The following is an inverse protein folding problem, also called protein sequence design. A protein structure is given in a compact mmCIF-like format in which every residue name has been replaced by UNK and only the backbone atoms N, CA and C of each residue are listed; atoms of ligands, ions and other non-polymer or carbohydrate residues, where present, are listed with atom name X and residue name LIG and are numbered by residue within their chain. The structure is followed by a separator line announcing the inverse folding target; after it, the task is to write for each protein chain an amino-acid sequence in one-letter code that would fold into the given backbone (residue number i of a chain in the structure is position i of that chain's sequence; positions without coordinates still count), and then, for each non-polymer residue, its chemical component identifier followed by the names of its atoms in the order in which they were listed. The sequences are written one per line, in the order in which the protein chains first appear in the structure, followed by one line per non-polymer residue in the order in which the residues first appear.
data_IF_200022588896
#
_entry.id   IF_200022588896
#
_cell.length_a   1.000
_cell.length_b   1.000
_cell.length_c   1.000
_cell.angle_alpha   90.00
_cell.angle_beta   90.00
_cell.angle_gamma   90.00
#
_symmetry.space_group_name_H-M   'P 1'
#
loop_
_entity.id
_entity.type
_entity.pdbx_description
1 polymer ?
#
# COMPACT_ATOMS: atom_id res chain seq x y z
N UNK A 1 -16.65 -0.80 -8.87
CA UNK A 1 -16.56 -0.03 -10.01
C UNK A 1 -14.63 -0.24 -9.69
N UNK A 2 -13.77 -0.69 -10.53
CA UNK A 2 -12.20 -0.34 -10.43
C UNK A 2 -11.32 1.07 -10.18
N UNK A 3 -10.83 1.60 -9.55
CA UNK A 3 -10.16 2.78 -9.46
C UNK A 3 -9.34 3.11 -10.73
N UNK A 4 -8.85 2.47 -11.60
CA UNK A 4 -8.20 2.75 -12.95
C UNK A 4 -10.14 3.55 -13.54
N UNK A 5 -10.91 2.88 -13.43
CA UNK A 5 -12.23 2.94 -14.04
C UNK A 5 -13.18 4.20 -13.72
N UNK A 6 -12.79 4.34 -11.99
CA UNK A 6 -12.88 5.68 -11.85
C UNK A 6 -11.96 7.02 -12.17
N UNK A 7 -10.59 6.69 -12.38
CA UNK A 7 -9.91 7.65 -12.81
C UNK A 7 -9.69 7.98 -14.11
N UNK A 8 -10.23 7.02 -14.93
CA UNK A 8 -10.91 7.18 -16.53
C UNK A 8 -11.68 7.99 -16.67
N UNK A 9 -13.24 7.73 -15.76
CA UNK A 9 -14.05 8.93 -15.73
C UNK A 9 -13.84 10.30 -15.09
N UNK A 10 -13.27 10.49 -13.95
CA UNK A 10 -13.04 11.46 -13.63
C UNK A 10 -11.80 12.82 -14.70
N UNK A 11 -10.97 12.05 -15.36
CA UNK A 11 -10.02 12.66 -16.07
C UNK A 11 -11.07 12.74 -17.80
N UNK A 12 -11.79 12.13 -17.85
CA UNK A 12 -12.45 11.88 -19.27
C UNK A 12 -12.18 12.56 -20.42
N UNK A 13 -12.17 13.40 -21.42
CA UNK A 13 -11.48 14.07 -22.65
C UNK A 13 -10.32 15.23 -22.00
N UNK A 14 -10.00 15.26 -20.64
CA UNK A 14 -9.19 15.94 -20.01
C UNK A 14 -7.82 15.74 -19.92
N UNK A 15 -7.17 14.30 -20.28
CA UNK A 15 -6.32 14.00 -20.18
C UNK A 15 -5.87 12.62 -20.36
N UNK A 16 -5.09 11.97 -20.62
CA UNK A 16 -4.47 10.36 -21.07
C UNK A 16 -4.38 9.70 -19.36
N UNK A 17 -5.08 8.28 -19.70
CA UNK A 17 -4.71 7.42 -18.44
C UNK A 17 -3.71 6.41 -19.44
N UNK A 18 -2.74 6.50 -19.24
CA UNK A 18 -1.45 5.20 -19.52
C UNK A 18 -1.82 4.21 -18.73
N UNK A 19 -2.03 2.67 -18.26
CA UNK A 19 -1.89 1.83 -17.68
C UNK A 19 -1.05 0.31 -17.96
N UNK A 20 -0.62 0.32 -16.85
CA UNK A 20 0.49 -1.32 -16.80
C UNK A 20 0.01 -1.64 -15.15
N UNK A 21 0.43 -3.27 -15.66
CA UNK A 21 -0.08 -3.85 -14.12
C UNK A 21 1.12 -4.01 -13.35
N UNK A 22 1.92 -3.93 -13.61
CA UNK A 22 3.22 -3.49 -13.34
C UNK A 22 4.16 -4.70 -12.26
N UNK A 23 3.29 -5.12 -11.26
CA UNK A 23 3.45 -6.56 -10.78
C UNK A 23 2.24 -7.42 -10.53
N UNK A 24 2.58 -8.78 -10.05
CA UNK A 24 0.98 -9.65 -9.63
C UNK A 24 1.17 -8.98 -8.04
N UNK A 25 0.23 -9.23 -7.45
CA UNK A 25 -0.22 -9.13 -6.17
C UNK A 25 0.26 -9.56 -5.49
N UNK A 26 1.50 -10.88 -5.35
CA UNK A 26 2.31 -11.29 -4.86
C UNK A 26 3.29 -12.43 -6.14
N UNK A 27 4.43 -12.38 -5.99
CA UNK A 27 5.17 -13.50 -6.60
C UNK A 27 5.54 -15.16 -5.95
N UNK A 28 4.89 -15.44 -4.26
CA UNK A 28 4.90 -16.79 -4.07
C UNK A 28 4.08 -17.75 -3.95
N UNK A 29 3.91 -18.60 -4.63
CA UNK A 29 2.84 -19.83 -5.14
C UNK A 29 1.99 -20.08 -4.47
N UNK A 30 2.61 -20.38 -2.96
CA UNK A 30 1.88 -21.00 -1.64
C UNK A 30 0.52 -20.00 -1.55
N UNK A 31 0.95 -18.65 -1.87
CA UNK A 31 -0.31 -17.13 -0.91
C UNK A 31 -0.90 -17.48 -2.09
N UNK A 32 -0.43 -17.61 -3.44
CA UNK A 32 -1.59 -17.65 -4.70
C UNK A 32 -2.60 -18.59 -4.95
N UNK A 33 -2.10 -20.03 -4.02
CA UNK A 33 -2.78 -21.41 -4.47
C UNK A 33 -3.50 -20.75 -3.26
N UNK A 34 -2.61 -20.48 -1.66
CA UNK A 34 -3.93 -20.24 -0.74
C UNK A 34 -5.41 -19.69 -1.49
N UNK A 35 -4.65 -18.18 -2.04
CA UNK A 35 -6.47 -17.08 -2.31
C UNK A 35 -7.01 -17.96 -3.54
N UNK A 36 -6.14 -18.49 -4.20
CA UNK A 36 -6.83 -19.09 -5.17
C UNK A 36 -7.96 -20.77 -4.80
N UNK A 37 -7.61 -20.77 -3.82
CA UNK A 37 -8.00 -22.15 -3.06
C UNK A 37 -9.97 -22.44 -3.39
N UNK A 38 -10.55 -21.87 -3.46
CA UNK A 38 -12.36 -21.62 -3.35
C UNK A 38 -12.40 -21.42 -4.60
N UNK A 39 -12.22 -20.12 -4.72
CA UNK A 39 -12.47 -19.32 -6.17
C UNK A 39 -11.25 -18.40 -6.52
N UNK A 40 -11.35 -17.87 -7.77
CA UNK A 40 -10.23 -17.28 -8.85
C UNK A 40 -9.97 -16.09 -8.29
N UNK A 41 -9.92 -15.83 -6.90
CA UNK A 41 -9.91 -14.54 -6.27
C UNK A 41 -8.74 -13.64 -6.98
N UNK A 42 -7.62 -14.17 -7.57
CA UNK A 42 -6.84 -13.46 -7.94
C UNK A 42 -6.01 -13.67 -9.14
N UNK A 43 -5.99 -13.07 -10.17
CA UNK A 43 -5.22 -13.47 -11.56
C UNK A 43 -3.92 -13.16 -11.33
N UNK A 44 -3.22 -14.09 -11.87
CA UNK A 44 -1.67 -14.26 -11.95
C UNK A 44 -1.52 -13.77 -13.46
N UNK A 45 -0.46 -12.58 -13.78
CA UNK A 45 -0.52 -12.60 -14.96
C UNK A 45 0.76 -13.31 -15.69
N UNK A 46 0.70 -13.77 -16.67
CA UNK A 46 2.00 -15.21 -16.91
C UNK A 46 3.36 -14.40 -17.33
N UNK A 47 3.21 -13.30 -17.54
CA UNK A 47 4.34 -12.69 -17.63
C UNK A 47 5.70 -12.96 -16.43
N UNK A 48 6.72 -12.53 -16.58
CA UNK A 48 8.31 -12.74 -15.40
C UNK A 48 7.63 -11.37 -14.95
N UNK A 49 8.14 -11.05 -13.77
CA UNK A 49 8.27 -10.02 -12.82
C UNK A 49 8.87 -8.84 -13.41
N UNK A 50 10.09 -9.25 -14.30
CA UNK A 50 10.62 -7.92 -14.36
C UNK A 50 10.13 -7.59 -16.08
N UNK A 51 9.60 -8.22 -16.50
CA UNK A 51 8.65 -7.74 -18.27
C UNK A 51 7.85 -7.18 -17.43
N UNK A 52 6.82 -7.09 -16.57
CA UNK A 52 5.66 -6.70 -16.00
C UNK A 52 6.66 -4.73 -15.17
N UNK A 53 7.15 -5.21 -15.05
CA UNK A 53 8.08 -4.01 -14.37
C UNK A 53 8.55 -2.66 -15.36
N UNK A 54 9.37 -3.47 -16.32
CA UNK A 54 9.76 -3.26 -17.35
C UNK A 54 8.49 -2.12 -17.76
N UNK A 55 7.71 -2.88 -18.41
CA UNK A 55 6.45 -2.25 -19.04
C UNK A 55 5.70 -0.64 -18.08
N UNK A 56 5.75 -1.13 -17.15
CA UNK A 56 5.12 -0.06 -16.34
C UNK A 56 6.21 1.08 -15.98
N UNK A 57 7.40 0.69 -15.97
CA UNK A 57 8.95 1.88 -16.04
C UNK A 57 8.59 2.54 -17.31
N UNK A 58 8.43 1.89 -18.73
CA UNK A 58 8.53 2.39 -19.68
C UNK A 58 6.88 3.23 -19.59
N UNK A 59 5.86 3.34 -19.17
CA UNK A 59 4.33 3.62 -19.06
C UNK A 59 4.65 4.98 -18.22
N UNK A 60 5.28 4.90 -17.29
CA UNK A 60 5.34 5.84 -16.01
C UNK A 60 6.43 6.72 -16.98
N UNK A 61 7.53 6.33 -17.39
CA UNK A 61 8.58 7.63 -18.53
C UNK A 61 7.88 8.79 -19.00
N UNK A 62 6.36 8.03 -19.57
CA UNK A 62 5.58 9.12 -20.65
C UNK A 62 4.75 9.60 -20.10
N UNK A 63 4.57 9.31 -18.53
CA UNK A 63 3.62 9.70 -17.86
C UNK A 63 3.98 11.16 -17.22
N UNK A 64 3.04 11.86 -16.54
CA UNK A 64 3.72 13.34 -15.84
C UNK A 64 3.36 12.74 -14.45
N UNK A 65 2.37 12.25 -13.73
CA UNK A 65 2.39 11.68 -12.62
C UNK A 65 1.98 9.94 -12.64
N UNK A 66 2.54 8.98 -11.72
CA UNK A 66 2.22 8.01 -11.20
C UNK A 66 1.57 7.43 -10.22
N UNK A 67 0.20 7.29 -10.11
CA UNK A 67 -0.59 6.58 -9.14
C UNK A 67 -0.77 5.31 -9.44
N UNK A 68 -0.09 4.37 -7.97
CA UNK A 68 0.33 3.53 -8.14
C UNK A 68 -0.77 2.65 -7.57
N UNK A 69 -1.14 1.65 -7.67
CA UNK A 69 -2.59 1.46 -6.61
C UNK A 69 -2.03 -0.30 -6.38
N UNK A 70 -1.50 -0.55 -4.80
CA UNK A 70 -0.94 -1.06 -4.12
C UNK A 70 -1.47 -1.76 -3.09
N UNK A 71 -1.13 -2.77 -2.45
CA UNK A 71 -1.34 -3.71 -1.17
C UNK A 71 -1.93 -4.79 -1.09
N UNK A 72 -2.73 -5.12 -0.60
CA UNK A 72 -3.59 -6.65 -0.26
C UNK A 72 -4.39 -7.43 -1.11
N UNK A 73 -4.82 -8.10 -1.47
CA UNK A 73 -5.77 -8.85 -2.21
C UNK A 73 -6.97 -8.76 -0.70
N UNK A 74 -8.13 -8.98 -0.71
CA UNK A 74 -9.45 -8.85 -0.06
C UNK A 74 -8.71 -10.34 0.88
N UNK A 75 -8.25 -11.70 0.06
CA UNK A 75 -8.15 -13.02 0.73
C UNK A 75 -6.87 -12.78 1.90
N UNK A 76 -6.17 -12.29 1.60
CA UNK A 76 -5.21 -11.63 2.86
C UNK A 76 -5.42 -11.31 3.99
N UNK A 77 -6.59 -10.56 4.16
CA UNK A 77 -7.25 -9.49 5.30
C UNK A 77 -8.55 -10.50 6.10
N UNK A 78 -8.66 -12.10 5.63
CA UNK A 78 -10.23 -12.42 5.79
C UNK A 78 -10.01 -13.34 7.03
N UNK A 79 -11.09 -14.00 7.28
CA UNK A 79 -10.71 -15.15 8.29
C UNK A 79 -9.88 -16.59 7.94
N UNK A 80 -9.40 -16.94 8.81
CA UNK A 80 -7.77 -17.50 8.74
C UNK A 80 -6.60 -17.40 8.23
N UNK A 81 -6.58 -15.71 7.36
CA UNK A 81 -5.99 -15.22 7.01
C UNK A 81 -4.78 -14.17 7.74
N UNK A 82 -4.05 -15.00 8.87
CA UNK A 82 -2.96 -14.23 9.50
C UNK A 82 -1.93 -14.28 9.05
N UNK A 83 -1.12 -12.71 9.25
CA UNK A 83 0.21 -12.50 8.33
C UNK A 83 1.35 -12.42 9.08
N UNK A 84 2.53 -12.55 8.97
CA UNK A 84 3.76 -12.77 9.72
C UNK A 84 4.52 -11.73 9.31
N UNK A 85 4.02 -11.10 7.85
CA UNK A 85 4.95 -10.01 7.38
C UNK A 85 3.74 -9.02 6.94
N UNK A 86 3.55 -7.83 7.73
CA UNK A 86 2.64 -6.75 7.24
C UNK A 86 3.38 -5.93 6.58
N UNK A 87 4.02 -5.86 5.13
CA UNK A 87 4.66 -4.56 4.55
C UNK A 87 3.99 -5.40 3.38
N UNK A 88 3.69 -4.31 1.98
CA UNK A 88 3.34 -4.71 0.90
C UNK A 88 3.93 -6.29 0.21
N UNK A 89 2.86 -6.72 -0.12
CA UNK A 89 3.98 -7.58 -1.10
C UNK A 89 5.20 -7.42 -1.72
N UNK A 90 6.77 -8.29 -1.54
CA UNK A 90 7.63 -7.96 -2.17
C UNK A 90 7.30 -7.62 -3.65
N UNK A 91 6.76 -8.59 -4.24
CA UNK A 91 6.61 -8.49 -5.85
C UNK A 91 5.85 -6.58 -6.20
N UNK A 92 5.16 -5.70 -5.18
CA UNK A 92 4.96 -4.69 -5.60
C UNK A 92 5.77 -3.76 -5.06
N UNK A 93 6.37 -3.90 -3.86
CA UNK A 93 7.79 -3.53 -3.30
C UNK A 93 8.62 -2.68 -4.47
N UNK A 94 9.35 -4.21 -4.89
CA UNK A 94 10.32 -3.54 -6.42
C UNK A 94 9.79 -3.34 -7.22
N UNK A 95 8.31 -3.23 -7.82
CA UNK A 95 7.53 -1.76 -8.59
C UNK A 95 7.94 -0.98 -8.21
N UNK A 96 7.26 -0.41 -6.74
CA UNK A 96 7.37 0.53 -6.40
C UNK A 96 8.93 1.39 -6.23
N UNK A 97 9.99 0.78 -6.19
CA UNK A 97 11.24 1.00 -5.79
C UNK A 97 11.69 1.29 -7.49
N UNK A 98 11.27 0.46 -8.77
CA UNK A 98 11.68 0.97 -9.77
C UNK A 98 10.75 2.00 -9.99
N UNK A 99 9.65 2.34 -9.86
CA UNK A 99 9.00 3.55 -10.37
C UNK A 99 9.05 4.70 -9.61
N UNK A 100 9.70 4.53 -8.38
CA UNK A 100 10.51 5.94 -7.45
C UNK A 100 11.73 6.19 -8.36
N UNK A 101 12.74 5.33 -8.91
CA UNK A 101 13.86 5.41 -9.28
C UNK A 101 13.54 6.07 -11.26
N UNK A 102 12.16 6.32 -11.64
CA UNK A 102 12.33 7.18 -12.83
C UNK A 102 12.00 8.62 -12.41
N UNK A 103 11.79 9.09 -11.29
CA UNK A 103 11.83 10.04 -10.70
C UNK A 103 10.83 10.84 -11.47
N UNK A 104 9.52 10.42 -11.53
CA UNK A 104 8.35 11.06 -11.27
C UNK A 104 7.57 10.85 -10.22
N UNK A 105 6.53 11.69 -10.16
CA UNK A 105 6.03 12.33 -8.75
C UNK A 105 5.04 10.85 -8.47
N UNK A 106 5.30 10.21 -7.56
CA UNK A 106 4.96 8.78 -7.19
C UNK A 106 3.46 8.57 -6.23
N UNK A 107 2.26 8.95 -6.60
CA UNK A 107 1.22 8.47 -5.49
C UNK A 107 0.74 7.28 -4.96
N UNK A 108 1.14 6.87 -3.87
CA UNK A 108 0.68 5.42 -3.91
C UNK A 108 -0.80 5.12 -3.24
N UNK A 109 -1.61 4.61 -4.01
CA UNK A 109 -3.18 4.18 -3.44
C UNK A 109 -2.87 2.72 -2.74
N UNK A 110 -3.76 3.00 -1.33
CA UNK A 110 -3.28 1.76 -0.67
C UNK A 110 -4.35 1.14 -0.74
N UNK A 111 -5.00 -0.22 -0.72
CA UNK A 111 -5.68 -1.19 -0.56
C UNK A 111 -5.33 -2.55 0.29
N UNK A 112 -5.86 -2.47 1.57
CA UNK A 112 -5.50 -3.42 2.53
C UNK A 112 -6.61 -3.74 3.64
N UNK A 113 -6.77 -4.38 3.93
CA UNK A 113 -7.40 -5.16 5.17
C UNK A 113 -7.01 -4.68 6.82
N UNK A 114 -5.73 -4.53 6.70
CA UNK A 114 -4.84 -4.05 8.43
C UNK A 114 -4.10 -3.19 8.06
N UNK A 115 -3.59 -2.61 9.60
CA UNK A 115 -2.69 -1.46 9.21
C UNK A 115 -1.32 -2.06 8.25
N UNK A 116 -0.78 -1.61 7.82
CA UNK A 116 0.86 -1.92 7.03
C UNK A 116 1.78 -1.21 8.05
N UNK A 117 2.84 -2.07 7.41
CA UNK A 117 3.99 -1.53 8.01
C UNK A 117 4.73 -0.98 6.41
N UNK A 118 4.67 0.32 6.73
CA UNK A 118 5.22 1.57 5.64
C UNK A 118 5.85 2.22 5.48
N UNK A 119 6.87 2.09 6.51
CA UNK A 119 8.08 2.79 6.11
C UNK A 119 8.94 2.98 5.28
N UNK A 120 9.27 2.46 4.65
CA UNK A 120 9.90 2.67 3.13
C UNK A 120 8.99 3.76 2.59
N UNK A 121 7.98 2.98 1.96
CA UNK A 121 7.02 3.82 1.29
C UNK A 121 6.81 5.19 1.39
N UNK A 122 6.67 5.19 2.55
CA UNK A 122 6.85 6.56 3.38
C UNK A 122 8.06 7.67 2.98
N UNK A 123 9.11 6.92 2.37
CA UNK A 123 10.71 7.59 2.08
C UNK A 123 10.18 7.94 0.52
N UNK A 124 10.13 6.79 0.00
CA UNK A 124 9.77 6.74 -1.46
C UNK A 124 8.70 7.61 -2.34
N UNK A 125 7.22 7.47 -1.89
CA UNK A 125 6.04 8.31 -1.67
C UNK A 125 6.19 9.68 -1.82
N UNK A 126 5.67 10.36 -3.15
CA UNK A 126 5.19 11.55 -2.86
C UNK A 126 4.23 12.10 -2.23
N UNK A 127 3.00 11.09 -2.20
CA UNK A 127 1.91 11.44 -1.56
C UNK A 127 1.42 9.53 -1.40
N UNK A 128 0.57 9.42 -0.24
CA UNK A 128 0.20 7.96 0.57
C UNK A 128 -1.28 8.51 1.03
N UNK A 129 -2.41 7.72 -0.16
CA UNK A 129 -3.45 7.90 0.25
C UNK A 129 -4.14 6.29 0.72
N UNK A 130 -4.84 6.51 2.04
CA UNK A 130 -5.43 4.72 2.33
C UNK A 130 -6.53 4.88 2.22
N UNK A 131 -6.97 3.90 1.58
CA UNK A 131 -8.32 3.18 0.84
C UNK A 131 -9.12 2.26 1.43
N UNK A 132 -8.51 1.67 1.72
CA UNK A 132 -8.87 0.53 2.66
C UNK A 132 -9.51 -0.59 1.50
N UNK A 133 -10.32 -1.06 1.96
CA UNK A 133 -11.60 -1.70 0.65
C UNK A 133 -12.48 -0.76 0.46
N UNK A 134 -12.70 0.20 -0.15
CA UNK A 134 -13.64 1.42 -0.70
C UNK A 134 -15.05 0.60 -1.40
N UNK A 135 -15.26 -0.48 -1.51
CA UNK A 135 -16.76 -1.31 -1.89
C UNK A 135 -17.32 -0.74 -3.08
N UNK A 136 -17.98 -1.34 -3.37
CA UNK A 136 -18.35 -1.32 -5.21
C UNK A 136 -18.31 0.16 -6.04
N UNK A 137 -18.08 1.13 -5.16
CA UNK A 137 -18.01 2.51 -5.47
C UNK A 137 -17.06 3.30 -4.99
N UNK A 138 -15.85 2.63 -4.90
CA UNK A 138 -14.59 3.19 -4.24
C UNK A 138 -13.70 3.62 -5.16
N UNK A 139 -13.98 2.76 -6.51
CA UNK A 139 -13.00 3.41 -7.77
C UNK A 139 -13.59 5.49 -7.74
N UNK A 140 -14.92 5.85 -7.93
CA UNK A 140 -15.44 6.92 -7.82
C UNK A 140 -14.57 7.18 -7.10
N UNK A 141 -14.92 6.85 -5.31
CA UNK A 141 -14.75 7.61 -4.46
C UNK A 141 -13.42 8.49 -4.17
N UNK A 142 -12.29 7.21 -4.69
CA UNK A 142 -11.11 7.35 -4.95
C UNK A 142 -10.55 8.73 -5.61
N UNK A 143 -11.21 8.69 -6.79
CA UNK A 143 -11.12 9.72 -8.01
C UNK A 143 -11.52 10.85 -7.24
N UNK A 144 -12.91 10.91 -6.60
CA UNK A 144 -12.58 12.00 -6.44
C UNK A 144 -11.41 12.78 -5.09
N UNK A 145 -11.38 12.22 -4.30
CA UNK A 145 -10.36 12.46 -3.26
C UNK A 145 -9.51 13.29 -4.52
N UNK A 146 -8.65 12.24 -4.98
CA UNK A 146 -7.51 12.32 -6.14
C UNK A 146 -7.44 13.58 -7.10
N UNK A 147 -8.44 13.84 -7.47
CA UNK A 147 -8.80 14.67 -8.33
C UNK A 147 -9.74 16.43 -7.36
N UNK A 148 -9.43 16.16 -6.54
CA UNK A 148 -9.89 17.42 -5.22
C UNK A 148 -11.22 17.72 -5.28
N UNK A 149 -12.28 16.96 -5.91
CA UNK A 149 -13.98 17.11 -5.66
C UNK A 149 -14.20 16.85 -4.50
N UNK A 150 -13.34 16.03 -3.84
CA UNK A 150 -13.48 15.66 -1.78
C UNK A 150 -12.11 15.98 -1.02
N UNK A 151 -11.91 17.12 -0.24
CA UNK A 151 -11.05 16.94 0.51
C UNK A 151 -11.03 15.87 1.47
N UNK A 152 -9.41 15.00 1.76
CA UNK A 152 -10.16 13.74 2.25
C UNK A 152 -10.11 14.36 4.12
N UNK A 153 -10.76 13.23 4.59
CA UNK A 153 -11.25 13.93 6.35
C UNK A 153 -11.24 12.70 7.32
N UNK A 154 -10.49 11.87 6.56
CA UNK A 154 -10.57 10.28 7.13
C UNK A 154 -9.72 10.23 8.35
N UNK A 155 -9.37 9.49 9.11
CA UNK A 155 -8.65 9.20 10.26
C UNK A 155 -8.30 7.37 10.88
N UNK A 156 -6.91 7.38 10.93
CA UNK A 156 -7.05 6.27 11.66
C UNK A 156 -7.86 5.51 12.77
N UNK A 157 -8.16 4.77 13.01
CA UNK A 157 -8.35 3.99 13.94
C UNK A 157 -8.18 3.03 14.73
N UNK A 158 -6.94 2.88 14.05
CA UNK A 158 -5.69 1.69 14.65
C UNK A 158 -4.45 2.62 14.43
N UNK A 159 -3.34 2.30 15.58
CA UNK A 159 -2.36 2.78 15.04
C UNK A 159 -1.48 1.42 14.22
N UNK A 160 -0.28 2.23 13.22
CA UNK A 160 0.52 1.44 12.24
C UNK A 160 1.71 1.25 12.79
N UNK A 161 1.66 0.02 12.94
CA UNK A 161 2.98 -0.13 13.69
C UNK A 161 4.70 0.14 12.59
N UNK A 162 5.49 -0.21 13.01
CA UNK A 162 6.56 0.33 11.97
C UNK A 162 6.99 -0.92 11.72
N UNK A 163 6.93 -1.86 12.40
CA UNK A 163 7.48 -3.51 11.79
C UNK A 163 6.41 -4.40 12.68
N UNK A 164 6.03 -5.62 12.50
CA UNK A 164 5.53 -6.68 12.84
C UNK A 164 5.94 -7.11 14.27
N UNK A 165 7.20 -6.53 14.49
CA UNK A 165 8.21 -7.21 16.06
C UNK A 165 7.52 -6.15 16.88
N UNK A 166 6.70 -4.73 16.37
CA UNK A 166 6.60 -3.86 17.20
C UNK A 166 5.10 -4.22 18.34
N UNK A 167 4.45 -5.52 17.52
CA UNK A 167 3.01 -5.20 17.74
C UNK A 167 2.98 -6.14 19.36
N UNK A 168 1.97 -5.89 20.09
CA UNK A 168 1.02 -4.58 19.95
C UNK A 168 1.14 -3.88 20.42
N UNK A 169 1.12 -2.17 19.22
CA UNK A 169 1.19 -0.97 19.39
C UNK A 169 -0.15 -0.32 19.67
N UNK A 170 -0.60 0.26 20.30
CA UNK A 170 -1.70 0.62 20.59
C UNK A 170 -1.93 2.25 21.12
N UNK A 171 -2.72 3.94 21.13
CA UNK A 171 -1.84 4.71 21.56
C UNK A 171 -2.52 4.86 23.09
N UNK A 172 -3.53 4.64 23.80
CA UNK A 172 -3.91 3.94 25.55
C UNK A 172 -3.01 2.83 26.25
N UNK A 173 -1.79 2.99 25.65
CA UNK A 173 -0.94 2.15 26.62
C UNK A 173 -0.63 2.83 27.95
N UNK A 174 -0.31 2.17 28.68
CA UNK A 174 0.14 2.27 30.14
C UNK A 174 2.01 3.44 29.86
N UNK A 175 2.25 3.82 30.93
CA UNK A 175 2.87 4.56 30.68
C UNK A 175 4.61 3.85 30.88
N UNK A 176 4.58 2.79 32.06
CA UNK A 176 5.82 2.00 32.03
C UNK A 176 6.22 2.88 33.33
N UNK A 177 7.40 1.46 34.09
CA UNK A 177 8.11 2.64 35.05
C UNK A 177 9.71 3.15 34.47
N UNK A 178 9.56 3.09 33.07
CA UNK A 178 10.99 3.89 32.68
C UNK A 178 10.58 4.14 31.24
N UNK A 179 9.77 5.52 31.03
CA UNK A 179 8.92 5.20 29.81
C UNK A 179 10.38 5.78 28.75
N UNK A 180 10.17 5.90 27.84
CA UNK A 180 11.12 6.38 26.20
C UNK A 180 11.18 7.80 26.54
N UNK A 181 12.46 8.61 26.93
CA UNK A 181 12.47 10.06 26.63
C UNK A 181 12.97 10.47 25.29
N UNK A 182 12.53 11.49 24.72
CA UNK A 182 12.85 11.91 23.29
C UNK A 182 14.04 12.75 23.44
N UNK A 183 14.15 13.42 24.53
CA UNK A 183 15.21 14.37 24.45
C UNK A 183 16.46 13.74 25.38
N UNK A 184 16.48 12.45 25.61
CA UNK A 184 17.66 11.72 26.53
C UNK A 184 17.51 9.79 26.00
N UNK A 185 17.67 10.38 25.11
CA UNK A 185 17.02 8.39 23.93
C UNK A 185 18.20 7.28 24.95
N UNK A 186 19.56 8.01 25.06
CA UNK A 186 20.53 7.26 25.63
C UNK A 186 20.22 7.15 27.45
N UNK A 187 19.49 7.48 28.28
CA UNK A 187 19.18 7.56 29.63
C UNK A 187 18.92 6.31 29.96
N UNK A 188 19.27 5.06 30.00
CA UNK A 188 19.22 3.92 30.90
C UNK A 188 19.39 4.32 32.01
N UNK A 189 18.03 3.81 32.61
CA UNK A 189 18.31 3.94 34.30
C UNK A 189 18.26 2.71 35.25
N UNK A 190 20.14 2.24 35.17
CA UNK A 190 19.87 1.42 36.37
C UNK A 190 19.56 1.50 37.85
N UNK A 191 19.33 0.73 37.98
CA UNK A 191 18.66 0.79 39.45
C UNK A 191 19.74 -0.30 39.98
N UNK A 192 20.69 -0.07 40.52
CA UNK A 192 22.00 -0.21 41.32
C UNK A 192 21.00 -0.50 42.17
N UNK A 193 20.21 -2.60 42.87
CA UNK A 193 20.22 -2.79 44.02
C UNK A 193 21.66 -3.09 44.63
#
# INVERSE_FOLDING_TARGET
MTVLTGIKNAVGENGKVLYAKGANVTSDKGIIDFLNQYEEAVKVDPRSPQEMIDEAVQTAKQSDVVVAVVGEAQGMAHEASSRTDITIPQSQRDLIAALKATGKPLVLVLMNGRPLALVKEDQQADAILETWFAGTEGGNAIADVLFGDYNPSGKLPMSFPRSVGQIPVYYSHLNTGRPYNADKPNKIHFALF
#
